data_IF_568408864643
#
_entry.id   IF_568408864643
#
_cell.length_a   1.000
_cell.length_b   1.000
_cell.length_c   1.000
_cell.angle_alpha   90.00
_cell.angle_beta   90.00
_cell.angle_gamma   90.00
#
_symmetry.space_group_name_H-M   'P 1'
#
loop_
_entity.id
_entity.type
_entity.pdbx_description
1 polymer ?
#
# COMPACT_ATOMS: atom_id res chain seq x y z
N UNK A 1 21.84 10.67 7.60
CA UNK A 1 21.92 10.32 6.38
C UNK A 1 21.29 8.95 6.43
N UNK A 2 20.18 8.53 5.36
CA UNK A 2 19.79 7.03 4.95
C UNK A 2 20.94 6.33 4.57
N UNK A 3 20.86 4.73 5.17
CA UNK A 3 21.92 3.76 4.23
C UNK A 3 20.58 3.40 3.75
N UNK A 4 20.86 2.69 2.72
CA UNK A 4 19.85 1.75 1.87
C UNK A 4 20.67 0.20 1.41
N UNK A 5 19.61 -0.70 2.63
CA UNK A 5 20.23 -1.79 2.03
C UNK A 5 19.28 -3.25 1.64
N UNK A 6 19.71 -4.42 0.73
CA UNK A 6 18.49 -5.17 0.78
C UNK A 6 18.66 -6.32 1.60
N UNK A 7 16.80 -6.27 1.95
CA UNK A 7 16.60 -7.54 2.64
C UNK A 7 16.02 -8.76 2.34
N UNK A 8 15.96 -9.69 2.98
CA UNK A 8 15.25 -10.79 2.53
C UNK A 8 14.08 -10.69 1.62
N UNK A 9 13.37 -11.46 0.56
CA UNK A 9 12.04 -11.59 -0.08
C UNK A 9 12.10 -9.99 -1.36
N UNK A 10 13.22 -10.01 -1.72
CA UNK A 10 13.17 -8.02 -2.60
C UNK A 10 13.05 -6.84 -1.27
N UNK A 11 12.77 -6.76 -0.47
CA UNK A 11 12.86 -6.33 0.24
C UNK A 11 14.03 -4.67 0.86
N UNK A 12 13.40 -3.79 0.44
CA UNK A 12 14.15 -2.67 1.15
C UNK A 12 14.37 -2.41 2.23
N UNK A 13 15.75 -2.34 2.57
CA UNK A 13 15.77 -1.36 4.28
C UNK A 13 16.41 -0.28 4.25
N UNK A 14 16.01 0.76 5.69
CA UNK A 14 16.25 1.68 5.42
C UNK A 14 16.99 1.89 7.20
N UNK A 15 18.54 2.56 6.92
CA UNK A 15 18.78 2.96 8.24
C UNK A 15 19.19 4.14 8.44
N UNK A 16 18.88 5.12 9.60
CA UNK A 16 19.14 6.62 9.85
C UNK A 16 20.74 6.48 10.32
N UNK A 17 21.18 7.09 9.83
CA UNK A 17 22.71 7.14 10.37
C UNK A 17 22.85 8.72 11.33
N UNK A 18 22.68 8.41 13.01
CA UNK A 18 23.06 9.04 14.08
C UNK A 18 24.26 10.30 13.64
N UNK A 19 23.64 11.02 14.23
CA UNK A 19 25.13 12.20 14.55
C UNK A 19 26.08 11.11 15.28
N UNK A 20 27.39 11.60 14.67
CA UNK A 20 28.77 11.47 15.28
C UNK A 20 29.30 9.52 15.21
N UNK A 21 28.07 9.15 14.64
CA UNK A 21 27.98 7.68 13.97
C UNK A 21 29.02 7.45 12.74
N UNK A 22 30.01 6.79 12.50
CA UNK A 22 30.53 6.50 11.20
C UNK A 22 29.53 5.02 10.55
N UNK A 23 30.07 5.24 9.42
CA UNK A 23 29.24 4.37 7.96
C UNK A 23 29.49 2.85 8.65
N UNK A 24 30.58 2.75 8.59
CA UNK A 24 31.43 1.45 9.00
C UNK A 24 30.97 1.01 10.38
N UNK A 25 30.56 1.77 11.40
CA UNK A 25 30.48 1.32 12.70
C UNK A 25 28.84 0.87 12.44
N UNK A 26 27.41 1.63 11.40
CA UNK A 26 26.35 1.29 11.21
C UNK A 26 26.10 -0.23 10.48
N UNK A 27 27.07 -0.44 9.62
CA UNK A 27 26.92 -1.16 8.59
C UNK A 27 27.54 -2.66 9.49
N UNK A 28 28.23 -2.58 10.40
CA UNK A 28 29.29 -3.77 11.04
C UNK A 28 28.21 -4.77 11.23
N UNK A 29 26.96 -4.89 11.72
CA UNK A 29 25.81 -5.49 12.17
C UNK A 29 25.31 -6.02 10.83
N UNK A 30 25.17 -5.96 9.29
CA UNK A 30 25.04 -6.61 8.20
C UNK A 30 26.25 -7.82 8.24
N UNK A 31 25.42 -9.04 7.46
CA UNK A 31 25.98 -9.90 6.89
C UNK A 31 27.25 -9.58 6.02
N UNK A 32 28.27 -10.00 6.24
CA UNK A 32 29.76 -10.48 5.42
C UNK A 32 29.01 -9.74 3.69
N UNK A 33 29.30 -9.10 2.97
CA UNK A 33 29.48 -8.90 1.59
C UNK A 33 27.68 -8.38 1.11
N UNK A 34 27.07 -8.04 2.10
CA UNK A 34 25.38 -7.30 1.78
C UNK A 34 26.15 -5.88 0.81
N UNK A 35 25.37 -5.88 -0.22
CA UNK A 35 25.57 -4.31 -0.45
C UNK A 35 24.69 -2.97 0.19
N UNK A 36 25.63 -2.05 0.27
CA UNK A 36 24.80 -0.75 0.49
C UNK A 36 25.00 0.55 0.25
N UNK A 37 24.10 1.77 -0.31
CA UNK A 37 24.31 2.68 -0.74
C UNK A 37 23.71 3.65 0.66
N UNK A 38 24.88 4.73 0.60
CA UNK A 38 24.41 5.91 1.12
C UNK A 38 24.05 7.11 0.63
N UNK A 39 23.03 7.45 0.85
CA UNK A 39 22.20 8.84 -0.17
C UNK A 39 21.94 9.62 0.79
N UNK A 40 21.81 11.17 0.25
CA UNK A 40 20.84 12.22 1.24
C UNK A 40 19.67 12.28 0.64
N UNK A 41 19.21 11.64 -0.57
CA UNK A 41 17.98 11.73 -1.03
C UNK A 41 16.80 10.59 -0.96
N UNK A 42 15.76 11.55 0.21
CA UNK A 42 14.74 10.89 0.99
C UNK A 42 13.23 10.99 0.16
N UNK A 43 13.71 10.75 -1.35
CA UNK A 43 11.99 11.26 -1.73
C UNK A 43 11.40 9.48 -1.91
N UNK A 44 11.41 9.12 -0.81
CA UNK A 44 10.53 7.66 -0.44
C UNK A 44 8.85 7.91 -0.39
N UNK A 45 8.20 7.36 -0.74
CA UNK A 45 6.29 7.23 -0.30
C UNK A 45 6.16 6.60 1.23
N UNK A 46 5.95 6.95 2.43
CA UNK A 46 5.87 6.16 3.52
C UNK A 46 4.74 5.35 3.57
N UNK A 47 3.39 5.37 2.76
CA UNK A 47 2.38 4.76 2.49
C UNK A 47 2.64 3.39 1.18
N UNK A 48 4.19 3.68 0.77
CA UNK A 48 4.78 2.52 -0.25
C UNK A 48 5.64 2.74 -0.14
N UNK A 49 5.98 2.08 1.09
CA UNK A 49 7.72 1.84 1.39
C UNK A 49 7.64 0.29 0.55
N UNK A 50 6.99 -0.79 0.84
CA UNK A 50 7.06 -1.71 0.99
C UNK A 50 6.91 -1.94 -1.08
N UNK A 51 7.25 -1.29 -1.82
CA UNK A 51 6.66 -1.34 -3.11
C UNK A 51 8.37 -1.26 -3.83
N UNK A 52 9.52 -0.48 -2.57
CA UNK A 52 10.23 0.12 -2.77
C UNK A 52 11.15 -0.98 -3.26
N UNK A 53 12.23 -1.26 -4.19
CA UNK A 53 13.26 -2.31 -4.08
C UNK A 53 14.38 -1.99 -4.38
N UNK A 54 15.98 -2.88 -3.73
CA UNK A 54 16.96 -2.21 -3.22
C UNK A 54 17.61 -1.79 -4.76
N UNK A 55 18.35 -0.74 -5.24
CA UNK A 55 19.04 -0.74 -6.58
C UNK A 55 20.11 -0.11 -6.07
N UNK A 56 21.38 -1.00 -7.11
CA UNK A 56 23.09 -0.27 -6.46
C UNK A 56 23.59 0.84 -6.30
N UNK A 57 22.15 1.95 -7.72
CA UNK A 57 23.21 3.38 -8.23
C UNK A 57 22.50 4.03 -7.46
N UNK A 58 20.95 3.81 -7.39
CA UNK A 58 20.01 4.96 -6.77
C UNK A 58 19.94 4.69 -4.88
N UNK A 59 20.22 3.70 -4.71
CA UNK A 59 19.87 2.93 -3.28
C UNK A 59 18.76 2.31 -3.36
N UNK A 60 17.33 2.86 -4.12
CA UNK A 60 15.96 2.45 -3.85
C UNK A 60 15.30 2.74 -5.34
N UNK A 61 14.64 1.91 -5.67
CA UNK A 61 13.99 2.12 -7.16
C UNK A 61 12.21 1.29 -6.87
N UNK A 62 11.50 2.39 -7.71
CA UNK A 62 9.93 1.78 -7.30
C UNK A 62 9.64 0.54 -7.88
N UNK A 63 8.44 -0.37 -7.75
CA UNK A 63 8.52 -1.04 -8.32
C UNK A 63 6.40 -1.16 -8.50
N UNK A 64 6.35 -0.61 -9.59
CA UNK A 64 4.58 -0.23 -9.50
C UNK A 64 3.49 -1.35 -9.47
N UNK A 65 4.05 -2.62 -9.93
CA UNK A 65 2.83 -3.95 -9.64
C UNK A 65 2.69 -3.51 -7.98
N UNK A 66 4.26 -3.78 -7.46
CA UNK A 66 3.96 -3.73 -5.90
C UNK A 66 2.79 -2.57 -4.95
N UNK A 67 3.36 -1.29 -5.99
CA UNK A 67 2.43 -0.28 -5.49
C UNK A 67 1.01 -0.10 -5.92
N UNK A 68 0.73 -0.49 -7.03
CA UNK A 68 -0.67 -1.26 -7.06
C UNK A 68 -0.93 -1.88 -5.94
N UNK A 69 -0.40 -3.45 -6.28
CA UNK A 69 -0.68 -3.93 -4.66
C UNK A 69 -1.34 -3.70 -3.64
N UNK A 70 -0.51 -2.93 -3.20
CA UNK A 70 -0.70 -2.03 -1.92
C UNK A 70 -1.79 -1.03 -2.16
N UNK A 71 -2.21 -0.40 -3.00
CA UNK A 71 -3.13 0.38 -3.01
C UNK A 71 -4.61 -0.30 -3.15
N UNK A 72 -4.68 -1.88 -3.58
CA UNK A 72 -5.63 -2.80 -3.45
C UNK A 72 -6.08 -3.07 -2.48
N UNK A 73 -4.83 -3.52 -1.11
CA UNK A 73 -5.10 -3.67 0.12
C UNK A 73 -5.61 -3.00 0.42
N UNK A 74 -5.00 -1.34 0.26
CA UNK A 74 -5.96 -0.52 1.50
C UNK A 74 -7.62 -0.32 0.78
N UNK A 75 -8.12 -0.50 -0.45
CA UNK A 75 -9.10 -1.14 -1.24
C UNK A 75 -9.93 -1.54 0.02
N UNK A 76 -9.68 -3.20 0.11
CA UNK A 76 -9.83 -4.12 0.58
C UNK A 76 -10.32 -4.12 2.14
N UNK A 77 -9.03 -3.21 2.94
CA UNK A 77 -9.29 -2.98 4.22
C UNK A 77 -10.65 -1.45 4.36
N UNK A 78 -10.69 -0.59 3.56
CA UNK A 78 -11.25 0.30 3.14
C UNK A 78 -13.09 -0.32 2.97
N UNK A 79 -13.57 -1.20 2.08
CA UNK A 79 -14.78 -1.56 1.73
C UNK A 79 -15.20 -2.19 3.12
N UNK A 80 -14.07 -2.96 3.71
CA UNK A 80 -14.60 -4.02 5.00
C UNK A 80 -15.64 -3.81 5.77
N UNK A 81 -15.15 -2.64 6.27
CA UNK A 81 -16.55 -2.05 7.26
C UNK A 81 -17.53 -1.31 6.63
N UNK A 82 -17.30 -1.39 5.60
CA UNK A 82 -18.86 -0.51 4.67
C UNK A 82 -19.54 -1.97 4.02
N UNK A 83 -19.33 -2.93 3.92
CA UNK A 83 -19.55 -4.58 3.18
C UNK A 83 -20.47 -4.50 4.69
N UNK A 84 -19.59 -4.71 5.96
CA UNK A 84 -20.55 -5.53 7.40
C UNK A 84 -21.85 -4.39 7.27
N UNK A 85 -21.34 -2.85 7.42
CA UNK A 85 -22.76 -1.93 7.47
C UNK A 85 -23.82 -2.33 6.81
N UNK A 86 -23.79 -2.70 5.39
CA UNK A 86 -24.26 -3.21 4.48
C UNK A 86 -25.36 -4.48 4.66
N UNK A 87 -24.29 -5.34 5.27
CA UNK A 87 -24.93 -6.75 5.31
C UNK A 87 -26.16 -6.34 6.62
N UNK A 88 -25.75 -5.67 7.93
CA UNK A 88 -27.10 -5.18 8.24
C UNK A 88 -27.84 -4.90 7.73
N UNK A 89 -28.04 -3.88 7.29
CA UNK A 89 -29.06 -3.26 6.56
C UNK A 89 -29.88 -4.26 5.17
N UNK A 90 -28.92 -4.91 5.03
CA UNK A 90 -30.15 -5.76 3.97
C UNK A 90 -30.70 -6.75 4.80
N UNK A 91 -29.95 -7.41 5.86
CA UNK A 91 -30.88 -8.12 6.73
C UNK A 91 -31.99 -6.91 7.23
N UNK A 92 -31.93 -6.19 7.76
CA UNK A 92 -33.40 -5.14 7.81
C UNK A 92 -34.01 -5.29 6.94
N UNK A 93 -33.50 -5.09 5.55
CA UNK A 93 -34.60 -4.99 4.50
C UNK A 93 -35.31 -6.14 4.73
N UNK A 94 -34.74 -7.54 4.57
CA UNK A 94 -35.31 -8.82 4.65
C UNK A 94 -36.36 -8.71 5.26
N UNK A 95 -35.99 -8.60 6.89
CA UNK A 95 -36.91 -8.76 7.84
C UNK A 95 -38.42 -8.06 7.49
N UNK A 96 -38.18 -7.18 7.05
CA UNK A 96 -39.97 -5.45 6.82
C UNK A 96 -40.11 -6.44 4.90
N UNK A 97 -39.35 -7.40 4.60
CA UNK A 97 -40.34 -8.04 3.39
C UNK A 97 -39.79 -6.36 2.11
N UNK A 98 -38.72 -5.91 2.14
CA UNK A 98 -38.52 -4.64 1.57
C UNK A 98 -37.54 -4.95 0.30
N UNK A 99 -38.25 -5.86 -0.98
CA UNK A 99 -36.95 -6.26 -1.67
C UNK A 99 -36.52 -4.52 -2.72
N UNK A 100 -36.78 -3.76 -2.56
CA UNK A 100 -36.59 -2.59 -3.12
C UNK A 100 -35.36 -2.22 -2.67
N UNK A 101 -35.05 -2.38 -1.47
CA UNK A 101 -34.00 -1.43 -0.59
C UNK A 101 -32.80 -2.76 -0.81
N UNK A 102 -33.35 -4.13 -0.37
CA UNK A 102 -33.11 -5.40 -0.65
C UNK A 102 -31.93 -5.44 -2.07
N UNK A 103 -32.93 -5.35 -2.95
CA UNK A 103 -32.12 -5.10 -4.21
C UNK A 103 -31.05 -4.07 -4.46
N UNK A 104 -31.41 -2.53 -3.85
CA UNK A 104 -30.00 -1.65 -3.96
C UNK A 104 -28.92 -1.58 -3.52
N UNK A 105 -28.88 -2.20 -2.01
CA UNK A 105 -28.33 -2.74 -0.82
C UNK A 105 -27.12 -4.04 -1.61
N UNK A 106 -27.79 -4.85 -2.50
CA UNK A 106 -26.77 -5.62 -3.54
C UNK A 106 -26.47 -5.21 -4.40
N UNK A 107 -26.41 -3.85 -4.99
CA UNK A 107 -25.57 -3.34 -6.10
C UNK A 107 -25.02 -3.21 -5.85
N UNK A 108 -24.97 -2.04 -4.40
CA UNK A 108 -23.83 -1.26 -3.49
C UNK A 108 -22.90 -2.34 -2.88
N UNK A 109 -23.21 -3.42 -2.27
CA UNK A 109 -21.78 -4.53 -2.34
C UNK A 109 -21.50 -5.12 -3.32
N UNK A 110 -21.77 -5.05 -4.56
CA UNK A 110 -21.40 -5.48 -5.51
C UNK A 110 -20.39 -4.16 -6.31
N UNK A 111 -20.93 -3.15 -6.37
CA UNK A 111 -19.72 -1.91 -6.57
C UNK A 111 -18.87 -1.62 -6.04
N UNK A 112 -18.65 -2.08 -4.39
CA UNK A 112 -18.00 -2.16 -3.28
C UNK A 112 -17.04 -3.15 -3.43
N UNK A 113 -17.08 -4.49 -3.95
CA UNK A 113 -16.48 -5.49 -4.77
C UNK A 113 -15.43 -5.72 -5.85
N UNK A 114 -16.39 -4.61 -6.72
CA UNK A 114 -15.32 -4.32 -8.39
C UNK A 114 -14.57 -3.46 -7.83
N UNK A 115 -14.34 -2.67 -7.14
CA UNK A 115 -13.34 -1.15 -6.63
C UNK A 115 -11.85 -2.17 -7.18
N UNK A 116 -11.95 -3.06 -6.86
CA UNK A 116 -10.87 -3.93 -6.73
C UNK A 116 -10.03 -4.62 -8.07
N UNK A 117 -11.24 -4.35 -9.39
CA UNK A 117 -11.09 -4.39 -10.90
C UNK A 117 -11.09 -3.48 -11.32
N UNK A 118 -10.95 -2.43 -10.84
CA UNK A 118 -10.49 -1.04 -11.69
C UNK A 118 -9.21 -1.06 -12.09
N UNK A 119 -9.29 -0.18 -13.46
CA UNK A 119 -7.62 -0.07 -13.95
C UNK A 119 -6.60 1.41 -12.79
N UNK A 120 -5.86 0.96 -12.43
CA UNK A 120 -4.90 1.60 -11.55
C UNK A 120 -4.12 2.44 -12.56
N UNK A 121 -4.04 3.68 -11.92
CA UNK A 121 -2.59 4.32 -12.96
C UNK A 121 -1.17 3.95 -12.67
N UNK A 122 -0.51 4.58 -13.36
CA UNK A 122 0.60 4.13 -13.73
C UNK A 122 1.82 4.85 -13.20
N UNK A 123 1.43 5.89 -12.53
CA UNK A 123 2.18 6.98 -11.83
C UNK A 123 1.89 7.05 -10.54
N UNK A 124 2.96 7.46 -9.52
CA UNK A 124 2.64 7.25 -8.28
C UNK A 124 1.55 7.87 -7.41
N UNK A 125 1.92 9.70 -8.05
CA UNK A 125 0.81 10.69 -7.64
C UNK A 125 0.04 10.45 -7.95
N UNK A 126 -0.69 9.32 -9.32
CA UNK A 126 -2.08 9.09 -9.27
C UNK A 126 -2.83 8.44 -8.51
N UNK A 127 -2.22 6.94 -8.50
CA UNK A 127 -2.17 6.19 -7.66
C UNK A 127 -2.86 6.38 -6.32
N UNK A 128 -1.81 7.30 -5.23
CA UNK A 128 -2.08 8.07 -4.10
C UNK A 128 -3.57 8.42 -4.46
N UNK A 129 -3.67 9.52 -5.33
CA UNK A 129 -5.00 10.31 -5.66
C UNK A 129 -6.14 9.63 -5.81
N UNK A 130 -5.87 8.60 -6.30
CA UNK A 130 -7.13 7.14 -7.19
C UNK A 130 -7.59 6.89 -5.78
N UNK A 131 -9.33 7.28 -5.63
CA UNK A 131 -10.02 6.85 -5.19
C UNK A 131 -11.11 6.64 -5.42
N UNK A 132 -11.48 5.38 -5.45
CA UNK A 132 -12.70 5.20 -6.42
C UNK A 132 -14.03 5.97 -5.43
N UNK A 133 -15.41 6.03 -6.33
CA UNK A 133 -16.47 6.85 -5.54
C UNK A 133 -16.99 5.40 -4.68
N UNK A 134 -16.98 4.54 -4.81
CA UNK A 134 -18.11 3.55 -4.19
C UNK A 134 -17.15 3.50 -2.60
N UNK A 135 -15.97 3.58 -2.37
CA UNK A 135 -15.19 3.49 -1.16
C UNK A 135 -15.65 5.12 -0.24
N UNK A 136 -16.28 6.29 -1.04
CA UNK A 136 -16.77 7.15 -0.68
C UNK A 136 -18.03 7.58 -0.13
N UNK A 137 -18.54 7.08 1.24
CA UNK A 137 -19.91 6.74 1.61
C UNK A 137 -20.76 8.20 1.27
#
# INVERSE_FOLDING_TARGET
>A
MPIFYPQADDKLAIMWLAEGVSVETAVAPLPEGTPFVVSENFDLDPDFLDAYEFNEETGAVLNMDKAKGIRLDQFREARKPLLEALDVDYMRALEVEDSVAAAAIAVRKQELRDVTKLPLPDSLDELKAFLPSALNP
#
